data_IF_252638837637
#
_entry.id   IF_252638837637
#
_cell.length_a   1.000
_cell.length_b   1.000
_cell.length_c   1.000
_cell.angle_alpha   90.00
_cell.angle_beta   90.00
_cell.angle_gamma   90.00
#
_symmetry.space_group_name_H-M   'P 1'
#
loop_
_entity.id
_entity.type
_entity.pdbx_description
1 polymer ?
#
# COMPACT_ATOMS: atom_id res chain seq x y z
N UNK A 1 2.83 11.52 2.20
CA UNK A 1 1.31 10.96 2.16
C UNK A 1 1.67 9.59 2.97
N UNK A 2 0.13 8.94 3.45
CA UNK A 2 0.35 7.65 4.12
C UNK A 2 -0.65 7.01 3.51
N UNK A 3 -0.88 5.97 3.42
CA UNK A 3 -1.93 4.71 3.74
C UNK A 3 -1.66 3.94 4.69
N UNK A 4 -2.51 2.78 4.90
CA UNK A 4 -2.31 2.24 6.30
C UNK A 4 -3.39 0.94 6.06
N UNK A 5 -2.51 -0.09 5.92
CA UNK A 5 -2.85 -1.60 6.18
C UNK A 5 -3.27 -2.38 7.15
N UNK A 6 -4.29 -3.03 7.13
CA UNK A 6 -4.76 -3.95 8.49
C UNK A 6 -5.05 -5.25 7.85
N UNK A 7 -4.39 -6.17 8.70
CA UNK A 7 -4.98 -7.82 8.26
C UNK A 7 -4.96 -8.34 9.70
N UNK A 8 -5.42 -9.31 9.77
CA UNK A 8 -4.73 -10.51 10.98
C UNK A 8 -4.18 -11.84 10.40
N UNK A 9 -2.81 -12.08 11.24
CA UNK A 9 -2.02 -12.76 11.35
C UNK A 9 -0.40 -11.97 10.81
N UNK A 10 0.05 -13.06 10.41
CA UNK A 10 1.49 -12.43 10.17
C UNK A 10 2.46 -11.74 8.69
N UNK A 11 3.21 -10.64 8.88
CA UNK A 11 3.54 -10.17 7.67
C UNK A 11 4.02 -11.13 6.79
N UNK A 12 3.72 -11.47 5.44
CA UNK A 12 3.93 -12.11 4.57
C UNK A 12 5.45 -12.44 4.43
N UNK A 13 6.20 -13.02 3.64
CA UNK A 13 7.44 -13.14 2.74
C UNK A 13 7.21 -12.24 1.68
N UNK A 14 8.02 -11.48 1.28
CA UNK A 14 8.19 -10.84 0.00
C UNK A 14 7.95 -11.61 -1.28
N UNK A 15 8.32 -12.91 -1.32
CA UNK A 15 7.87 -13.65 -2.35
C UNK A 15 6.74 -13.72 -2.82
N UNK A 16 5.47 -14.07 -1.61
CA UNK A 16 4.36 -14.40 -1.89
C UNK A 16 3.90 -12.93 -2.13
N UNK A 17 4.52 -12.05 -1.23
CA UNK A 17 3.39 -10.64 -2.05
C UNK A 17 3.98 -10.20 -3.13
N UNK A 18 4.94 -10.50 -3.99
CA UNK A 18 5.40 -9.96 -5.35
C UNK A 18 4.52 -11.43 -6.27
N UNK A 19 4.42 -12.41 -5.57
CA UNK A 19 3.62 -13.10 -6.44
C UNK A 19 1.96 -12.74 -6.78
N UNK A 20 1.68 -12.41 -5.55
CA UNK A 20 0.00 -11.84 -5.37
C UNK A 20 0.46 -10.71 -6.59
N UNK A 21 1.02 -9.61 -6.44
CA UNK A 21 1.01 -8.55 -7.41
C UNK A 21 0.99 -8.82 -8.51
N UNK A 22 1.98 -9.92 -8.87
CA UNK A 22 1.77 -10.64 -10.49
C UNK A 22 0.77 -10.94 -10.89
N UNK A 23 -0.10 -11.59 -10.00
CA UNK A 23 -1.43 -12.21 -10.02
C UNK A 23 -2.30 -11.03 -10.17
N UNK A 24 -2.40 -10.02 -9.82
CA UNK A 24 -2.75 -9.34 -10.10
C UNK A 24 -3.13 -8.08 -11.65
N UNK A 25 -1.74 -8.56 -11.89
CA UNK A 25 -1.02 -7.84 -13.32
C UNK A 25 -0.82 -6.71 -12.99
N UNK A 26 -0.09 -6.25 -12.32
CA UNK A 26 0.79 -4.80 -11.65
C UNK A 26 2.23 -5.03 -12.35
N UNK A 27 2.42 -3.80 -13.00
CA UNK A 27 3.47 -4.26 -13.38
C UNK A 27 4.62 -2.96 -12.01
N UNK A 28 4.60 -3.70 -10.68
CA UNK A 28 5.53 -3.46 -9.73
C UNK A 28 6.52 -4.18 -9.11
N UNK A 29 7.18 -4.54 -9.20
CA UNK A 29 8.80 -5.43 -8.97
C UNK A 29 9.27 -5.22 -7.91
N UNK A 30 9.49 -5.65 -6.71
CA UNK A 30 10.56 -5.79 -5.53
C UNK A 30 11.88 -5.83 -5.97
N UNK A 31 13.16 -5.30 -5.65
CA UNK A 31 14.24 -5.24 -5.29
C UNK A 31 14.51 -6.67 -4.86
N UNK A 32 14.86 -8.09 -5.53
CA UNK A 32 15.48 -9.07 -5.27
C UNK A 32 16.61 -9.10 -4.03
N UNK A 33 17.33 -8.46 -3.79
CA UNK A 33 18.22 -7.95 -2.96
C UNK A 33 17.99 -7.91 -1.30
N UNK A 34 16.62 -7.67 -1.34
CA UNK A 34 16.04 -7.35 0.23
C UNK A 34 14.89 -8.17 1.09
N UNK A 35 15.83 -8.41 1.84
CA UNK A 35 15.00 -9.06 2.73
C UNK A 35 14.65 -8.43 3.66
N UNK A 36 12.71 -8.68 3.77
CA UNK A 36 11.83 -8.08 4.59
C UNK A 36 11.67 -9.06 5.77
N UNK A 37 12.03 -7.99 7.48
CA UNK A 37 11.42 -8.54 8.20
C UNK A 37 10.52 -7.99 8.73
N UNK A 38 9.65 -8.23 9.43
CA UNK A 38 8.41 -7.53 9.64
C UNK A 38 8.19 -5.95 10.73
N UNK A 39 9.56 -5.63 10.78
CA UNK A 39 10.15 -4.29 11.26
C UNK A 39 9.48 -3.10 10.45
N UNK A 40 9.50 -3.52 8.95
CA UNK A 40 9.82 -2.27 8.00
C UNK A 40 10.95 -1.72 7.59
N UNK A 41 10.92 -0.76 6.92
CA UNK A 41 11.86 -0.12 6.18
C UNK A 41 11.58 0.57 4.81
N UNK A 42 12.64 0.71 3.84
CA UNK A 42 12.27 1.53 3.00
C UNK A 42 12.59 0.20 1.75
N UNK A 43 11.04 -0.16 1.26
CA UNK A 43 10.84 -1.26 0.34
C UNK A 43 11.20 -0.21 -1.21
N UNK A 44 12.49 -1.05 -1.62
CA UNK A 44 13.16 -0.57 -3.07
C UNK A 44 12.26 -1.34 -4.05
N UNK A 45 11.83 -0.65 -5.08
CA UNK A 45 10.70 -1.36 -5.87
C UNK A 45 10.62 -0.10 -7.30
N UNK A 46 10.48 -1.26 -8.85
CA UNK A 46 10.42 -0.66 -9.42
C UNK A 46 9.25 -0.75 -10.10
N UNK A 47 8.23 0.58 -10.59
CA UNK A 47 6.91 0.78 -11.30
C UNK A 47 7.01 0.93 -12.48
N UNK A 48 6.55 -0.09 -13.24
CA UNK A 48 7.51 -0.70 -14.75
C UNK A 48 8.87 0.07 -14.62
N UNK A 49 9.48 1.15 -15.82
CA UNK A 49 10.51 1.49 -15.76
C UNK A 49 11.14 2.37 -14.75
N UNK A 50 10.65 2.81 -13.76
CA UNK A 50 10.59 3.56 -12.95
C UNK A 50 11.01 3.51 -11.40
N UNK A 51 12.21 3.91 -10.66
CA UNK A 51 12.50 3.78 -9.34
C UNK A 51 10.90 4.49 -8.53
N UNK A 52 10.59 3.74 -7.54
CA UNK A 52 9.41 3.73 -6.63
C UNK A 52 9.39 3.38 -5.38
N UNK A 53 10.25 3.38 -4.97
CA UNK A 53 11.08 3.31 -3.12
C UNK A 53 9.99 3.98 -2.05
N UNK A 54 9.35 3.48 -1.21
CA UNK A 54 8.75 3.67 -0.57
C UNK A 54 8.79 2.74 0.71
N UNK A 55 8.48 3.79 1.93
CA UNK A 55 8.96 3.29 3.29
C UNK A 55 7.47 2.70 3.85
N UNK A 56 7.42 1.39 4.80
CA UNK A 56 6.89 1.10 5.20
C UNK A 56 7.21 0.48 6.97
N UNK A 57 6.22 0.49 7.27
CA UNK A 57 6.78 0.23 8.93
C UNK A 57 5.30 0.21 9.86
N UNK A 58 5.38 -1.51 10.91
CA UNK A 58 4.34 -1.44 11.82
C UNK A 58 3.75 -0.24 12.74
N UNK A 59 2.10 -0.06 12.48
CA UNK A 59 2.20 0.78 13.53
C UNK A 59 1.16 0.35 15.14
N UNK A 60 0.53 1.31 15.69
CA UNK A 60 -0.64 0.90 16.56
C UNK A 60 -1.98 1.05 16.16
N UNK A 61 -2.55 -0.44 16.28
CA UNK A 61 -4.08 0.02 15.25
C UNK A 61 -4.94 0.94 16.63
N UNK A 62 -4.35 0.70 17.83
CA UNK A 62 -5.78 1.62 18.95
C UNK A 62 -4.75 3.16 18.98
N UNK A 63 -3.89 3.28 18.85
CA UNK A 63 -3.85 4.79 18.65
C UNK A 63 -4.09 5.16 16.91
N UNK A 64 -4.48 4.46 16.03
CA UNK A 64 -5.00 4.78 15.19
C UNK A 64 -6.57 5.03 15.33
N UNK A 65 -6.87 4.09 15.92
CA UNK A 65 -8.47 4.43 16.19
C UNK A 65 -8.74 5.40 17.36
N UNK A 66 -7.70 5.91 17.75
CA UNK A 66 -7.98 7.31 18.77
C UNK A 66 -8.24 8.28 17.87
N UNK A 67 -6.88 8.25 16.95
CA UNK A 67 -6.73 9.47 16.35
C UNK A 67 -7.90 9.88 15.18
N UNK A 68 -8.29 8.52 14.86
CA UNK A 68 -9.56 8.49 13.57
C UNK A 68 -10.55 8.18 14.30
N UNK A 69 -11.17 8.60 15.21
CA UNK A 69 -12.15 8.02 15.93
C UNK A 69 -13.48 7.78 15.14
N UNK A 70 -13.98 8.88 14.05
CA UNK A 70 -15.39 8.75 13.50
C UNK A 70 -15.26 7.40 11.93
N UNK A 71 -13.88 6.89 12.00
CA UNK A 71 -13.45 6.08 11.13
C UNK A 71 -14.23 4.63 11.53
N UNK A 72 -14.96 3.96 10.47
CA UNK A 72 -15.52 2.47 11.27
C UNK A 72 -14.70 1.45 10.02
N UNK A 73 -13.41 0.95 10.92
CA UNK A 73 -12.37 0.13 10.60
C UNK A 73 -13.51 -1.42 10.63
N UNK A 74 -14.45 -1.80 10.99
CA UNK A 74 -15.51 -2.99 10.94
C UNK A 74 -15.12 -3.41 12.23
N UNK A 75 -13.92 -4.00 12.29
CA UNK A 75 -13.57 -4.88 13.63
C UNK A 75 -12.07 -4.45 14.25
N UNK A 76 -11.39 -4.73 15.23
CA UNK A 76 -10.23 -4.88 15.43
C UNK A 76 -9.03 -5.59 14.79
N UNK A 77 -8.14 -4.72 14.33
CA UNK A 77 -7.66 -5.98 13.54
C UNK A 77 -6.14 -6.38 14.35
N UNK A 78 -5.35 -7.16 14.12
CA UNK A 78 -4.12 -7.58 14.91
C UNK A 78 -2.97 -7.20 14.46
N UNK A 79 -2.76 -6.74 13.13
CA UNK A 79 -1.61 -6.43 12.85
C UNK A 79 -2.03 -4.86 11.93
N UNK A 80 -1.36 -4.22 11.56
CA UNK A 80 -1.49 -2.85 11.36
C UNK A 80 0.40 -2.40 10.91
N UNK A 81 0.21 -1.55 9.71
CA UNK A 81 1.34 -1.40 8.92
C UNK A 81 1.32 0.01 8.17
N UNK A 82 1.71 0.83 8.13
CA UNK A 82 1.72 2.32 7.60
C UNK A 82 2.83 2.31 6.57
N UNK A 83 2.02 3.08 5.24
CA UNK A 83 3.21 3.09 4.20
C UNK A 83 3.29 4.45 4.16
N UNK A 84 4.54 4.98 3.35
CA UNK A 84 4.80 6.34 3.47
C UNK A 84 5.35 6.50 1.94
N UNK A 85 5.04 7.85 1.85
CA UNK A 85 5.69 8.04 0.14
C UNK A 85 5.85 9.84 -0.05
N UNK A 86 6.45 10.28 -0.79
CA UNK A 86 6.70 11.74 -1.21
C UNK A 86 6.69 11.75 -2.75
N UNK A 87 6.89 11.28 -3.51
CA UNK A 87 7.22 11.09 -5.04
C UNK A 87 5.52 11.06 -5.95
N UNK A 88 5.07 10.75 -6.99
CA UNK A 88 4.10 10.78 -7.40
C UNK A 88 4.14 8.51 -7.68
N UNK A 89 5.93 8.68 -8.70
CA UNK A 89 5.72 7.03 -8.62
C UNK A 89 5.65 6.31 -7.63
N UNK A 90 6.19 6.32 -6.34
CA UNK A 90 6.06 6.21 -4.88
C UNK A 90 5.01 5.44 -4.12
N UNK A 91 4.02 6.75 -4.80
CA UNK A 91 2.62 6.59 -4.30
C UNK A 91 1.56 5.48 -5.21
N UNK A 92 2.06 5.74 -6.22
CA UNK A 92 1.46 4.44 -7.07
C UNK A 92 1.70 2.73 -6.66
N UNK A 93 3.31 2.98 -6.24
CA UNK A 93 3.38 1.50 -5.76
C UNK A 93 3.46 1.61 -4.55
N UNK A 94 3.08 2.62 -3.48
CA UNK A 94 2.66 2.34 -2.48
C UNK A 94 0.97 1.79 -1.90
N UNK A 95 0.11 2.42 -2.87
CA UNK A 95 -0.76 1.54 -2.96
C UNK A 95 -0.84 0.23 -4.08
N UNK A 96 -0.42 0.34 -5.03
CA UNK A 96 -0.52 -1.11 -5.34
C UNK A 96 -0.04 -2.14 -4.63
N UNK A 97 1.28 -2.13 -3.53
CA UNK A 97 1.74 -2.87 -2.82
C UNK A 97 0.63 -3.09 -1.38
N UNK A 98 0.10 -1.64 -1.09
CA UNK A 98 -0.54 -1.62 0.27
C UNK A 98 -2.17 -2.66 -0.26
N UNK A 99 -2.85 -2.47 -1.09
CA UNK A 99 -4.28 -3.30 -1.87
C UNK A 99 -3.98 -4.74 -1.83
N UNK A 100 -2.49 -5.15 -2.73
CA UNK A 100 -2.34 -6.32 -2.60
C UNK A 100 -1.79 -7.10 -1.67
N UNK A 101 -1.29 -6.33 -0.59
CA UNK A 101 -0.84 -7.06 0.50
C UNK A 101 -2.05 -7.18 1.77
N UNK A 102 -3.53 -6.01 1.16
CA UNK A 102 -4.68 -6.03 2.35
C UNK A 102 -5.42 -7.78 1.12
N UNK A 103 -5.43 -7.83 0.22
CA UNK A 103 -5.82 -8.67 -0.37
C UNK A 103 -5.62 -10.10 -0.11
N UNK A 104 -4.29 -10.31 -0.09
CA UNK A 104 -3.65 -11.78 0.12
C UNK A 104 -4.35 -11.60 1.67
N UNK A 105 -4.74 -11.29 2.60
CA UNK A 105 -4.52 -11.45 3.92
C UNK A 105 -5.60 -11.30 4.14
N UNK A 106 -6.80 -11.23 3.24
CA UNK A 106 -8.24 -10.88 3.63
C UNK A 106 -8.57 -9.69 4.93
N UNK A 107 -7.85 -8.91 4.16
CA UNK A 107 -7.40 -7.31 5.08
C UNK A 107 -8.11 -5.97 4.49
N UNK A 108 -7.95 -4.81 5.16
CA UNK A 108 -8.30 -3.67 4.12
C UNK A 108 -7.09 -2.75 4.17
N UNK A 109 -7.50 -1.24 3.09
CA UNK A 109 -6.49 -0.14 2.87
C UNK A 109 -7.82 0.79 3.97
N UNK A 110 -6.62 1.42 4.76
CA UNK A 110 -7.26 2.87 5.21
C UNK A 110 -6.43 4.16 4.46
N UNK A 111 -7.08 4.84 3.62
CA UNK A 111 -6.72 6.64 3.36
C UNK A 111 -7.07 7.49 3.93
N UNK A 112 -5.94 7.68 4.77
CA UNK A 112 -6.85 8.87 5.81
C UNK A 112 -6.83 10.06 4.76
N UNK A 113 -6.45 10.24 3.73
CA UNK A 113 -6.69 11.82 2.96
C UNK A 113 -8.31 11.81 2.45
N UNK A 114 -8.92 10.76 1.69
CA UNK A 114 -10.19 10.86 1.80
C UNK A 114 -11.09 10.30 2.90
N UNK A 115 -10.40 10.16 3.59
CA UNK A 115 -11.26 9.00 5.09
C UNK A 115 -11.90 7.61 4.50
N UNK A 116 -11.12 6.62 3.91
CA UNK A 116 -11.93 5.82 2.88
C UNK A 116 -11.68 4.55 3.53
N UNK A 117 -12.04 3.62 3.80
CA UNK A 117 -11.93 2.29 3.89
C UNK A 117 -12.29 1.59 2.37
N UNK A 118 -10.85 1.07 1.89
CA UNK A 118 -10.89 -0.02 0.89
C UNK A 118 -11.16 -0.90 0.99
N UNK A 119 -11.68 -2.11 0.30
CA UNK A 119 -12.09 -3.47 0.76
C UNK A 119 -12.14 -3.96 -0.53
N UNK A 120 -11.78 -5.29 -1.31
CA UNK A 120 -11.96 -5.94 -1.91
C UNK A 120 -11.30 -5.46 -3.55
N UNK A 121 -12.17 -5.86 -4.51
CA UNK A 121 -12.02 -5.22 -5.73
C UNK A 121 -12.36 -3.43 -5.58
N UNK A 122 -12.64 -2.96 -4.55
CA UNK A 122 -12.55 -1.37 -4.76
C UNK A 122 -11.07 -0.99 -4.57
N UNK A 123 -9.97 -1.65 -3.48
CA UNK A 123 -8.95 -1.64 -2.99
C UNK A 123 -7.63 -1.41 -4.53
N UNK A 124 -8.40 -2.79 -5.22
CA UNK A 124 -7.65 -2.55 -6.63
C UNK A 124 -7.95 -2.16 -7.65
N UNK A 125 -9.48 -1.84 -7.79
CA UNK A 125 -9.79 -0.30 -8.71
C UNK A 125 -9.19 0.95 -8.37
N UNK A 126 -8.98 1.13 -7.19
CA UNK A 126 -8.08 2.62 -6.98
C UNK A 126 -6.95 2.81 -6.83
N UNK A 127 -6.35 1.34 -7.02
CA UNK A 127 -4.56 1.37 -7.43
C UNK A 127 -4.57 1.57 -8.44
N UNK A 128 -5.36 0.71 -9.74
CA UNK A 128 -5.21 1.44 -10.90
C UNK A 128 -5.81 2.56 -11.66
N UNK A 129 -6.88 3.09 -11.23
CA UNK A 129 -7.39 4.61 -10.69
C UNK A 129 -5.60 5.44 -10.88
N UNK A 130 -5.30 5.05 -9.95
CA UNK A 130 -3.84 6.06 -8.93
C UNK A 130 -2.94 5.69 -10.47
N UNK A 131 -2.57 4.34 -11.35
CA UNK A 131 -1.77 3.46 -11.86
C UNK A 131 -1.67 4.64 -13.85
N UNK A 132 -3.69 5.08 -13.73
CA UNK A 132 -3.94 5.70 -15.16
C UNK A 132 -3.67 7.15 -14.95
N UNK A 133 -3.67 7.09 -13.52
CA UNK A 133 -4.22 8.99 -13.55
C UNK A 133 -2.31 9.93 -13.15
N UNK A 134 -1.57 9.09 -12.92
CA UNK A 134 -0.16 9.51 -12.56
C UNK A 134 0.24 10.43 -13.90
N UNK A 135 0.27 9.35 -15.09
CA UNK A 135 0.85 9.95 -16.30
C UNK A 135 0.05 11.27 -16.67
N UNK A 136 -1.15 11.62 -16.60
CA UNK A 136 -2.08 12.77 -16.68
C UNK A 136 -1.70 14.21 -15.75
N UNK A 137 -1.46 13.15 -14.53
CA UNK A 137 -0.82 14.59 -13.63
C UNK A 137 0.63 15.19 -14.02
N UNK A 138 0.96 14.35 -14.51
CA UNK A 138 2.90 14.84 -14.46
C UNK A 138 2.71 15.40 -16.32
N UNK A 139 1.85 15.12 -17.21
CA UNK A 139 1.64 15.82 -17.70
C UNK A 139 0.98 17.59 -17.99
N UNK A 140 0.18 17.39 -16.68
CA UNK A 140 -0.05 18.67 -16.75
C UNK A 140 0.40 19.58 -15.51
N UNK A 141 1.80 18.81 -14.77
CA UNK A 141 2.52 20.05 -13.87
C UNK A 141 3.69 20.22 -14.76
N UNK A 142 4.22 20.02 -15.66
CA UNK A 142 5.03 20.00 -17.24
C UNK A 142 5.13 21.61 -18.17
N UNK A 143 3.47 22.06 -17.50
CA UNK A 143 2.86 23.49 -18.31
C UNK A 143 2.78 24.44 -17.02
#
# INVERSE_FOLDING_TARGET
MDLYVFYDGQFPNLIEWQKTIDGFGFDLKFSRDQILIGEGGLLKAKWKTRDASFEFRPCDFDKLTETYDDIDFGRRWSTAYAFYWSGLPECVAAYIAAVTLAQMRDGVVFDPQDSLILRDQEAIRMARENELLLPKIEASLRH
#
